data_IF_141926663743
#
_entry.id   IF_141926663743
#
_cell.length_a   1.000
_cell.length_b   1.000
_cell.length_c   1.000
_cell.angle_alpha   90.00
_cell.angle_beta   90.00
_cell.angle_gamma   90.00
#
_symmetry.space_group_name_H-M   'P 1'
#
loop_
_entity.id
_entity.type
_entity.pdbx_description
1 polymer ?
#
# COMPACT_ATOMS: atom_id res chain seq x y z
N UNK A 1 2.48 20.61 -4.01
CA UNK A 1 3.35 21.53 -4.10
C UNK A 1 3.73 22.66 -3.49
N UNK A 2 4.77 23.00 -3.59
CA UNK A 2 5.24 24.30 -2.25
C UNK A 2 5.29 25.42 -3.03
N UNK A 3 3.95 26.06 -3.62
CA UNK A 3 4.10 27.17 -4.17
C UNK A 3 3.82 28.38 -2.80
N UNK A 4 3.48 28.36 -1.92
CA UNK A 4 3.27 29.35 -1.03
C UNK A 4 3.51 29.63 0.17
N UNK A 5 4.96 29.56 0.49
CA UNK A 5 5.63 29.93 1.40
C UNK A 5 6.49 28.86 1.38
N UNK A 6 7.56 29.15 2.26
CA UNK A 6 8.69 27.40 2.34
C UNK A 6 7.94 27.28 3.66
N UNK A 7 7.40 27.85 4.75
CA UNK A 7 6.79 27.11 5.79
C UNK A 7 6.24 25.91 5.70
N UNK A 8 4.86 26.44 4.86
CA UNK A 8 3.98 25.28 5.10
C UNK A 8 4.47 24.07 4.25
N UNK A 9 5.42 24.43 3.20
CA UNK A 9 6.40 22.70 2.56
C UNK A 9 7.62 22.37 3.55
N UNK A 10 8.20 22.85 4.84
CA UNK A 10 8.79 22.53 5.99
C UNK A 10 7.54 21.86 6.45
N UNK A 11 6.62 22.45 6.68
CA UNK A 11 5.70 21.60 8.35
C UNK A 11 5.41 20.58 7.19
N UNK A 12 4.90 20.46 6.20
CA UNK A 12 4.55 18.95 5.14
C UNK A 12 5.51 17.95 5.04
N UNK A 13 6.62 18.73 4.91
CA UNK A 13 7.74 17.23 4.88
C UNK A 13 7.88 17.20 6.19
N UNK A 14 8.01 17.46 7.51
CA UNK A 14 8.11 17.24 8.70
C UNK A 14 7.58 16.40 9.53
N UNK A 15 6.04 17.14 9.43
CA UNK A 15 4.99 16.56 9.77
C UNK A 15 3.67 16.46 9.15
N UNK A 16 3.52 14.88 9.17
CA UNK A 16 2.60 14.97 7.55
C UNK A 16 2.19 13.53 7.74
N UNK A 17 1.21 12.97 7.88
CA UNK A 17 0.95 11.67 7.25
C UNK A 17 0.96 11.32 5.97
N UNK A 18 0.98 10.22 5.40
CA UNK A 18 1.36 10.17 4.07
C UNK A 18 -0.78 10.00 3.82
N UNK A 19 -0.74 10.42 2.56
CA UNK A 19 -1.83 10.11 1.93
C UNK A 19 -2.28 8.35 1.88
N UNK A 20 -3.42 7.76 1.26
CA UNK A 20 -3.67 7.01 1.11
C UNK A 20 -3.58 6.94 -0.10
N UNK A 21 -3.54 5.31 -1.10
CA UNK A 21 -3.45 5.27 -2.47
C UNK A 21 -4.76 4.89 -2.62
N UNK A 22 -5.14 5.47 -4.60
CA UNK A 22 -6.16 4.62 -5.06
C UNK A 22 -6.82 3.82 -5.01
N UNK A 23 -7.69 3.05 -5.05
CA UNK A 23 -8.17 2.26 -5.43
C UNK A 23 -7.67 1.62 -6.91
N UNK A 24 -7.73 0.20 -7.19
CA UNK A 24 -7.15 -0.35 -8.49
C UNK A 24 -9.09 0.18 -9.50
N UNK A 25 -8.89 0.31 -10.71
CA UNK A 25 -9.88 0.44 -11.59
C UNK A 25 -10.58 -1.19 -11.76
N UNK A 26 -11.70 -1.60 -11.91
CA UNK A 26 -12.51 -2.31 -12.70
C UNK A 26 -12.17 -3.22 -13.45
N UNK A 27 -11.46 -4.31 -14.19
CA UNK A 27 -11.43 -4.58 -15.34
C UNK A 27 -12.59 -4.97 -16.16
N UNK A 28 -13.20 -4.63 -17.27
CA UNK A 28 -13.97 -4.83 -17.51
C UNK A 28 -14.14 -5.67 -19.21
N UNK A 29 -15.34 -6.05 -19.64
CA UNK A 29 -15.22 -7.08 -20.59
C UNK A 29 -14.37 -8.68 -20.69
N UNK A 30 -14.68 -9.50 -21.09
CA UNK A 30 -14.17 -11.31 -21.74
C UNK A 30 -12.83 -11.41 -20.81
N UNK A 31 -11.81 -9.96 -21.20
CA UNK A 31 -10.42 -10.56 -20.63
C UNK A 31 -10.06 -9.12 -19.97
N UNK A 32 -11.30 -8.21 -18.82
CA UNK A 32 -10.27 -7.13 -18.40
C UNK A 32 -9.26 -7.57 -17.22
N UNK A 33 -8.85 -6.97 -17.20
CA UNK A 33 -7.72 -7.13 -16.12
C UNK A 33 -7.99 -6.05 -14.96
N UNK A 34 -7.60 -6.75 -13.58
CA UNK A 34 -7.84 -4.96 -13.00
C UNK A 34 -6.76 -4.44 -12.73
N UNK A 35 -6.78 -2.95 -12.16
CA UNK A 35 -5.99 -1.81 -12.04
C UNK A 35 -5.41 -2.17 -11.10
N UNK A 36 -4.10 -1.62 -10.99
CA UNK A 36 -3.18 -1.70 -9.60
C UNK A 36 -3.73 -0.60 -8.98
N UNK A 37 -4.15 -0.85 -7.89
CA UNK A 37 -3.85 0.06 -6.59
C UNK A 37 -3.13 1.11 -6.14
N UNK A 38 -3.52 2.49 -5.99
CA UNK A 38 -2.04 3.18 -6.05
C UNK A 38 -1.27 3.25 -4.57
N UNK A 39 -0.14 3.53 -4.70
CA UNK A 39 1.17 2.89 -3.50
C UNK A 39 0.37 4.18 -2.55
N UNK A 40 0.35 4.43 -1.14
CA UNK A 40 0.14 5.22 0.22
C UNK A 40 1.67 5.81 -0.61
N UNK A 41 1.18 7.03 -0.08
CA UNK A 41 2.36 8.45 0.44
C UNK A 41 3.48 8.48 1.61
N UNK A 42 4.39 8.69 1.32
CA UNK A 42 5.61 8.80 2.51
C UNK A 42 5.00 9.79 3.47
N UNK A 43 5.41 9.40 4.69
CA UNK A 43 5.20 10.23 5.85
C UNK A 43 6.33 11.80 5.58
N UNK A 44 5.81 12.74 6.65
CA UNK A 44 6.81 13.42 6.65
C UNK A 44 7.90 13.04 7.66
N UNK A 45 9.38 14.02 7.32
CA UNK A 45 10.23 13.24 7.62
C UNK A 45 10.60 13.31 9.27
N UNK A 46 9.60 13.73 9.91
CA UNK A 46 9.91 13.83 11.33
C UNK A 46 8.64 13.10 11.91
N UNK A 47 7.58 13.40 11.52
CA UNK A 47 6.45 13.00 12.72
C UNK A 47 5.46 12.47 11.34
N UNK A 48 5.08 11.22 11.44
CA UNK A 48 3.80 11.17 10.62
C UNK A 48 3.46 9.25 10.53
N UNK A 49 2.33 8.87 9.82
CA UNK A 49 2.34 7.44 9.45
C UNK A 49 2.16 7.31 8.40
N UNK A 50 2.82 6.48 7.38
CA UNK A 50 3.06 6.14 5.98
C UNK A 50 1.20 5.62 5.56
N UNK A 51 0.90 6.25 4.38
CA UNK A 51 -0.49 6.04 3.93
C UNK A 51 -0.82 4.67 3.41
N UNK A 52 -1.62 4.33 3.54
CA UNK A 52 -2.31 2.55 3.08
C UNK A 52 -1.87 2.37 1.61
N UNK A 53 -1.16 1.54 1.03
CA UNK A 53 -1.73 1.37 -0.58
C UNK A 53 -2.87 1.18 -1.10
N UNK A 54 -3.85 1.63 -2.37
CA UNK A 54 -5.08 0.97 -2.80
C UNK A 54 -4.57 -0.74 -2.91
N UNK A 55 -6.45 -0.93 -2.91
CA UNK A 55 -6.53 -2.29 -3.30
C UNK A 55 -6.43 -2.25 -4.61
N UNK A 56 -6.17 -3.38 -5.35
CA UNK A 56 -6.09 -4.05 -6.48
C UNK A 56 -7.62 -3.77 -7.23
N UNK A 57 -8.11 -3.60 -8.41
CA UNK A 57 -9.33 -3.78 -8.79
C UNK A 57 -9.51 -5.41 -9.29
N UNK A 58 -10.97 -5.65 -9.35
CA UNK A 58 -11.22 -6.95 -9.70
C UNK A 58 -10.94 -7.12 -11.04
N UNK A 59 -10.68 -7.99 -11.62
CA UNK A 59 -10.45 -8.88 -13.01
C UNK A 59 -11.87 -9.67 -13.76
N UNK A 60 -12.83 -8.95 -14.17
CA UNK A 60 -13.69 -10.00 -15.00
C UNK A 60 -13.27 -10.52 -16.42
N UNK A 61 -12.69 -11.81 -16.36
CA UNK A 61 -12.41 -12.92 -17.25
C UNK A 61 -10.76 -12.64 -17.87
N UNK A 62 -10.38 -11.72 -16.49
CA UNK A 62 -9.16 -11.69 -16.73
C UNK A 62 -8.33 -11.69 -15.20
N UNK A 63 -7.02 -11.32 -15.09
CA UNK A 63 -6.73 -11.10 -13.90
C UNK A 63 -6.78 -10.24 -12.60
N UNK A 64 -6.83 -10.24 -11.56
CA UNK A 64 -6.82 -9.43 -10.75
C UNK A 64 -5.61 -8.25 -10.30
N UNK A 65 -5.81 -6.91 -10.30
CA UNK A 65 -4.76 -6.25 -10.08
C UNK A 65 -4.02 -6.06 -9.01
N UNK A 66 -3.25 -5.91 -8.77
CA UNK A 66 -2.05 -5.84 -7.33
C UNK A 66 -2.31 -5.00 -7.03
N UNK A 67 -2.38 -5.03 -5.55
CA UNK A 67 -2.21 -4.03 -4.43
C UNK A 67 -0.91 -3.23 -4.60
N UNK A 68 -1.49 -1.89 -4.50
CA UNK A 68 -0.44 -0.64 -3.72
C UNK A 68 0.19 -1.12 -2.92
N UNK A 69 1.77 -0.57 -2.76
CA UNK A 69 2.49 -0.72 -1.62
C UNK A 69 1.67 0.37 -0.28
N UNK A 70 2.34 -0.16 0.98
CA UNK A 70 2.26 1.09 1.61
C UNK A 70 3.03 1.81 1.25
N UNK A 71 2.83 2.97 2.49
CA UNK A 71 3.88 3.95 2.34
C UNK A 71 4.67 4.14 3.40
N UNK A 72 6.30 4.85 3.49
CA UNK A 72 7.15 4.78 4.82
C UNK A 72 6.21 5.59 6.00
N UNK A 73 6.21 5.25 7.02
CA UNK A 73 6.91 6.25 7.86
C UNK A 73 7.62 7.41 7.99
N UNK A 74 7.62 8.73 8.86
CA UNK A 74 8.12 9.31 9.22
C UNK A 74 9.62 8.68 10.18
N UNK A 75 10.42 9.62 10.72
CA UNK A 75 11.77 9.27 11.91
C UNK A 75 10.41 8.72 13.24
N UNK A 76 9.12 9.29 13.18
CA UNK A 76 8.61 8.61 14.19
C UNK A 76 7.05 8.25 13.81
N UNK A 77 6.32 6.88 13.76
CA UNK A 77 5.18 6.67 13.12
C UNK A 77 5.23 5.46 12.77
N UNK A 78 4.00 4.72 12.23
CA UNK A 78 4.18 3.39 11.61
C UNK A 78 4.11 3.27 10.11
N UNK A 79 4.63 2.34 9.52
CA UNK A 79 4.83 1.85 8.26
C UNK A 79 3.04 2.24 7.47
N UNK A 80 2.71 2.63 6.54
CA UNK A 80 1.52 2.05 6.41
C UNK A 80 1.09 0.47 5.43
N UNK A 81 0.19 0.37 6.00
CA UNK A 81 -0.61 -1.35 5.51
C UNK A 81 -0.35 -1.69 3.65
N UNK A 82 -0.02 -2.38 3.57
CA UNK A 82 0.12 -2.86 1.77
C UNK A 82 -1.39 -3.18 1.18
N UNK A 83 -1.90 -2.64 0.19
CA UNK A 83 -3.22 -2.45 -0.37
C UNK A 83 -3.36 -4.54 -1.39
N UNK A 84 -4.89 -4.61 -0.82
CA UNK A 84 -5.02 -6.02 -1.17
C UNK A 84 -5.32 -6.40 -2.49
N UNK A 85 -4.80 -7.36 -3.34
CA UNK A 85 -4.79 -7.39 -4.51
C UNK A 85 -6.39 -8.10 -4.80
N UNK A 86 -6.56 -7.52 -6.11
CA UNK A 86 -8.04 -8.29 -6.59
C UNK A 86 -8.25 -9.20 -7.09
N UNK A 87 -9.48 -9.80 -6.99
CA UNK A 87 -9.89 -11.05 -7.58
C UNK A 87 -9.76 -11.29 -8.75
N UNK A 88 -9.93 -12.14 -9.65
CA UNK A 88 -9.68 -12.72 -10.78
C UNK A 88 -10.23 -13.73 -11.36
N UNK A 89 -11.78 -13.56 -12.01
CA UNK A 89 -12.10 -14.47 -12.75
C UNK A 89 -11.71 -15.70 -13.40
N UNK A 90 -10.56 -15.03 -14.43
CA UNK A 90 -10.41 -16.13 -15.26
C UNK A 90 -9.48 -16.20 -15.72
N UNK A 91 -8.65 -15.58 -14.25
CA UNK A 91 -6.80 -15.91 -14.84
C UNK A 91 -6.73 -15.22 -13.21
N UNK A 92 -4.66 -15.10 -12.97
CA UNK A 92 -4.38 -15.07 -11.65
C UNK A 92 -5.26 -14.03 -10.55
N UNK A 93 -5.18 -14.12 -9.24
CA UNK A 93 -5.28 -13.17 -8.53
C UNK A 93 -4.50 -11.94 -7.97
N UNK A 94 -4.63 -11.13 -8.04
CA UNK A 94 -3.32 -9.63 -7.75
C UNK A 94 -2.72 -10.03 -6.77
N UNK A 95 -1.35 -9.46 -6.78
CA UNK A 95 -0.58 -9.68 -5.62
C UNK A 95 -0.92 -8.75 -4.59
N UNK A 96 -1.29 -9.18 -3.58
CA UNK A 96 -0.91 -8.29 -2.05
C UNK A 96 0.14 -7.29 -1.98
N UNK A 97 0.14 -6.24 -1.84
CA UNK A 97 1.43 -4.94 -1.49
C UNK A 97 1.94 -5.11 -0.31
N UNK A 98 3.32 -4.92 -0.48
CA UNK A 98 3.98 -5.24 0.24
C UNK A 98 3.66 -3.34 1.83
N UNK A 99 3.45 -4.00 3.24
CA UNK A 99 3.63 -3.20 3.68
C UNK A 99 4.85 -2.03 4.02
N UNK A 100 4.86 -0.87 4.32
CA UNK A 100 5.58 0.58 4.38
C UNK A 100 6.42 -0.11 5.68
N UNK A 101 7.69 0.91 5.63
CA UNK A 101 8.80 0.40 6.39
C UNK A 101 8.36 1.62 7.64
N UNK A 102 8.88 1.64 9.25
CA UNK A 102 8.95 2.15 9.97
C UNK A 102 10.53 2.93 9.99
N UNK A 103 10.90 3.97 10.61
CA UNK A 103 12.66 4.27 10.33
C UNK A 103 13.01 4.18 12.28
N UNK A 104 12.81 5.01 13.15
CA UNK A 104 13.13 4.54 14.24
C UNK A 104 12.10 4.60 15.17
N UNK A 105 10.91 4.74 15.69
CA UNK A 105 10.17 4.44 16.11
C UNK A 105 8.74 4.45 15.70
N UNK A 106 8.23 3.28 15.97
CA UNK A 106 6.98 2.78 14.80
C UNK A 106 7.16 1.08 14.76
N UNK A 107 5.93 0.98 14.05
CA UNK A 107 5.86 -0.83 13.78
C UNK A 107 5.94 -0.22 12.32
N UNK A 108 6.35 -1.49 11.11
CA UNK A 108 5.54 -1.35 10.19
C UNK A 108 4.70 -2.19 9.94
N UNK A 109 4.34 -1.36 8.44
CA UNK A 109 2.71 -1.89 8.42
C UNK A 109 2.75 -3.52 8.03
N UNK A 110 1.09 -3.99 7.97
CA UNK A 110 1.19 -5.28 7.41
C UNK A 110 1.16 -5.12 5.74
N UNK A 111 1.29 -6.18 5.39
CA UNK A 111 1.12 -6.98 3.74
C UNK A 111 -0.38 -6.80 3.39
N UNK A 112 -0.60 -6.21 1.98
CA UNK A 112 -2.17 -6.87 1.61
C UNK A 112 -2.04 -8.35 1.49
N UNK A 113 -3.58 -8.70 1.58
CA UNK A 113 -3.91 -9.86 0.98
C UNK A 113 -4.25 -9.86 0.09
N UNK A 114 -3.64 -11.55 -0.29
CA UNK A 114 -3.76 -11.86 -1.92
C UNK A 114 -5.33 -11.99 -2.28
N UNK A 115 -5.51 -11.87 -3.88
CA UNK A 115 -6.43 -11.45 -4.45
C UNK A 115 -6.63 -13.21 -4.90
N UNK A 116 -7.53 -13.45 -4.34
CA UNK A 116 -8.06 -14.74 -5.03
C UNK A 116 -8.54 -15.14 -7.02
N UNK A 117 -8.03 -16.15 -7.32
CA UNK A 117 -7.69 -16.30 -8.86
C UNK A 117 -7.34 -17.97 -8.87
N UNK A 118 -7.49 -17.99 -10.34
CA UNK A 118 -6.95 -19.61 -10.75
C UNK A 118 -5.59 -19.31 -11.23
N UNK A 119 -4.15 -19.15 -10.40
CA UNK A 119 -4.05 -19.66 -9.57
C UNK A 119 -4.46 -17.97 -8.57
N UNK A 120 -4.52 -18.43 -6.86
CA UNK A 120 -4.26 -16.98 -6.32
C UNK A 120 -3.09 -16.32 -6.52
N UNK A 121 -3.34 -14.74 -6.40
CA UNK A 121 -2.16 -14.02 -5.73
C UNK A 121 -1.01 -14.59 -5.08
N UNK A 122 -0.21 -13.59 -4.41
CA UNK A 122 0.60 -13.97 -3.74
C UNK A 122 0.48 -13.08 -2.53
N UNK A 123 0.35 -13.01 -1.16
CA UNK A 123 0.09 -12.49 0.04
C UNK A 123 1.61 -11.31 -0.02
N UNK A 124 1.37 -9.96 0.44
CA UNK A 124 1.75 -8.99 0.20
C UNK A 124 2.67 -9.43 1.61
N UNK A 125 4.12 -8.55 1.65
CA UNK A 125 5.08 -8.64 2.88
C UNK A 125 5.48 -7.74 3.73
N UNK A 126 4.98 -7.93 5.18
CA UNK A 126 4.77 -7.09 6.01
C UNK A 126 6.79 -5.97 5.97
N UNK A 127 6.34 -4.93 6.65
CA UNK A 127 7.15 -3.63 6.85
C UNK A 127 7.88 -4.09 7.65
N UNK A 128 8.95 -3.29 7.29
CA UNK A 128 10.04 -3.40 9.11
C UNK A 128 9.47 -2.72 9.53
N UNK A 129 9.35 -3.26 10.92
CA UNK A 129 9.60 -1.98 12.12
C UNK A 129 10.33 -1.21 12.41
N UNK A 130 10.94 -0.03 13.03
CA UNK A 130 11.73 0.75 13.20
C UNK A 130 12.79 0.09 14.22
N UNK A 131 13.61 0.63 14.77
CA UNK A 131 14.62 0.32 15.95
C UNK A 131 13.59 0.17 17.34
N UNK A 132 12.35 0.85 17.35
CA UNK A 132 11.87 0.37 18.89
C UNK A 132 10.10 0.53 18.01
N UNK A 133 9.79 -0.69 17.19
CA UNK A 133 8.94 -1.46 16.80
C UNK A 133 8.88 -2.32 16.18
N UNK A 134 7.72 -3.24 15.88
CA UNK A 134 7.79 -4.74 15.66
C UNK A 134 7.62 -4.77 13.87
N UNK A 135 7.86 -5.48 13.31
CA UNK A 135 7.65 -5.44 12.45
C UNK A 135 6.15 -5.93 11.47
N UNK A 136 5.69 -5.74 10.25
CA UNK A 136 4.49 -5.72 10.15
C UNK A 136 3.75 -7.21 9.55
N UNK A 137 2.91 -7.50 10.05
CA UNK A 137 2.67 -9.39 9.43
C UNK A 137 2.49 -9.17 8.02
N UNK A 138 2.60 -10.67 7.38
CA UNK A 138 2.64 -10.78 6.03
C UNK A 138 1.14 -10.79 5.56
N UNK A 139 0.54 -10.37 4.54
CA UNK A 139 -0.79 -10.84 4.33
C UNK A 139 -1.60 -12.00 4.13
N UNK A 140 -2.57 -12.53 3.87
CA UNK A 140 -3.06 -13.54 3.75
C UNK A 140 -3.14 -14.34 2.30
N UNK A 141 -2.64 -15.26 2.01
CA UNK A 141 -2.55 -15.69 0.53
C UNK A 141 -4.15 -16.02 -0.02
#
# INVERSE_FOLDING_TARGET
ACLVGSEMCIRDRLVGAGGAGGAGALGGGATGVGGAGGNGGTAGLLFGAGGAGGAGGFGFGGAGGAGGLGGKAGLIGDGGDGGAGGNGTGAKGGDGGAGGGAILVGNGGNGGNAGSGTPNGSAGTGGAGGLLGKNGMNGLP
#
